data_IF_714349216893
#
_entry.id   IF_714349216893
#
_cell.length_a   1.000
_cell.length_b   1.000
_cell.length_c   1.000
_cell.angle_alpha   90.00
_cell.angle_beta   90.00
_cell.angle_gamma   90.00
#
_symmetry.space_group_name_H-M   'P 1'
#
loop_
_entity.id
_entity.type
_entity.pdbx_description
1 polymer ?
#
# COMPACT_ATOMS: atom_id res chain seq x y z
N UNK A 1 1.92 -12.45 23.35
CA UNK A 1 2.05 -11.14 22.47
C UNK A 1 0.85 -10.84 21.71
N UNK A 2 0.65 -11.80 20.60
CA UNK A 2 -0.32 -11.51 19.72
C UNK A 2 -1.69 -11.48 20.40
N UNK A 3 -2.05 -11.89 21.83
CA UNK A 3 -3.40 -12.35 22.79
C UNK A 3 -3.00 -10.22 23.69
N UNK A 4 -1.93 -9.89 24.05
CA UNK A 4 -1.71 -8.29 24.03
C UNK A 4 -1.98 -7.34 23.44
N UNK A 5 -1.90 -7.68 22.57
CA UNK A 5 -2.66 -6.81 21.38
C UNK A 5 -3.83 -7.09 20.92
N UNK A 6 -4.28 -8.15 20.95
CA UNK A 6 -6.02 -8.29 20.81
C UNK A 6 -6.55 -7.61 22.47
N UNK A 7 -5.90 -8.00 23.34
CA UNK A 7 -6.33 -7.23 24.84
C UNK A 7 -6.44 -5.97 25.12
N UNK A 8 -5.26 -5.23 23.85
CA UNK A 8 -5.52 -3.42 23.78
C UNK A 8 -6.79 -2.89 23.21
N UNK A 9 -7.30 -3.94 22.52
CA UNK A 9 -8.51 -3.70 21.50
C UNK A 9 -9.37 -4.06 22.42
N UNK A 10 -9.37 -5.39 23.42
CA UNK A 10 -10.60 -5.90 24.07
C UNK A 10 -11.02 -5.16 24.96
N UNK A 11 -10.63 -4.61 25.68
CA UNK A 11 -10.91 -3.81 27.06
C UNK A 11 -11.25 -2.57 26.31
N UNK A 12 -11.95 -1.84 25.00
CA UNK A 12 -12.10 -0.76 24.90
C UNK A 12 -12.61 -0.01 25.32
N UNK A 13 -13.63 0.09 26.25
CA UNK A 13 -15.01 1.30 26.30
C UNK A 13 -14.44 2.07 27.47
N UNK A 14 -13.08 1.57 28.06
CA UNK A 14 -12.18 2.04 29.38
C UNK A 14 -11.19 2.86 28.70
N UNK A 15 -10.57 2.41 27.47
CA UNK A 15 -9.17 3.26 27.46
C UNK A 15 -9.13 4.05 26.26
N UNK A 16 -8.45 5.46 26.37
CA UNK A 16 -8.10 6.43 25.38
C UNK A 16 -7.04 5.76 24.35
N UNK A 17 -6.98 6.56 23.02
CA UNK A 17 -6.28 6.44 21.69
C UNK A 17 -4.87 6.37 22.18
N UNK A 18 -4.58 7.20 22.98
CA UNK A 18 -3.18 7.45 23.97
C UNK A 18 -2.82 5.77 24.33
N UNK A 19 -3.19 5.41 25.42
CA UNK A 19 -2.87 4.31 26.18
C UNK A 19 -2.80 3.34 24.83
N UNK A 20 -4.21 3.00 24.29
CA UNK A 20 -3.83 2.22 23.14
C UNK A 20 -2.50 1.90 21.91
N UNK A 21 -2.00 3.30 22.08
CA UNK A 21 -0.56 3.63 20.65
C UNK A 21 0.59 3.43 21.78
N UNK A 22 0.51 3.99 23.26
CA UNK A 22 1.88 2.78 23.90
C UNK A 22 1.50 1.64 24.23
N UNK A 23 0.67 1.17 24.51
CA UNK A 23 0.82 -0.47 24.35
C UNK A 23 1.12 -0.93 23.19
N UNK A 24 0.72 -0.46 21.81
CA UNK A 24 1.01 -0.67 20.84
C UNK A 24 2.80 -0.78 20.37
N UNK A 25 3.10 0.49 20.93
CA UNK A 25 5.06 0.78 20.69
C UNK A 25 5.23 -0.53 21.88
N UNK A 26 5.01 -0.60 22.92
CA UNK A 26 5.44 -1.82 23.85
C UNK A 26 5.31 -2.82 23.21
N UNK A 27 4.07 -3.63 23.06
CA UNK A 27 4.16 -4.61 21.83
C UNK A 27 5.08 -4.64 20.77
N UNK A 28 5.52 -3.73 20.30
CA UNK A 28 5.86 -3.89 18.97
C UNK A 28 7.69 -3.79 19.12
N UNK A 29 7.97 -2.94 20.63
CA UNK A 29 9.33 -3.55 20.47
C UNK A 29 9.34 -4.28 21.76
N UNK A 30 8.61 -5.27 22.45
CA UNK A 30 8.83 -6.44 22.96
C UNK A 30 8.62 -7.56 21.73
N UNK A 31 8.83 -7.17 20.42
CA UNK A 31 8.23 -8.37 19.57
C UNK A 31 9.58 -8.12 18.71
N UNK A 32 10.34 -7.36 18.55
CA UNK A 32 11.04 -7.23 17.97
C UNK A 32 12.61 -7.72 18.66
N UNK A 33 12.25 -7.46 19.71
CA UNK A 33 13.55 -7.94 20.70
C UNK A 33 13.33 -9.59 21.09
N UNK A 34 11.68 -9.92 21.21
CA UNK A 34 11.55 -11.51 21.62
C UNK A 34 12.39 -12.29 20.25
N UNK A 35 11.45 -11.71 18.73
CA UNK A 35 12.06 -12.02 17.71
C UNK A 35 13.34 -12.52 17.49
N UNK A 36 13.98 -11.37 17.50
CA UNK A 36 15.86 -11.57 17.70
C UNK A 36 16.41 -12.18 18.39
N UNK A 37 16.10 -12.42 19.89
CA UNK A 37 16.00 -13.86 20.78
C UNK A 37 16.38 -14.66 20.61
N UNK A 38 14.48 -15.35 20.07
CA UNK A 38 14.04 -16.60 19.27
C UNK A 38 15.32 -16.62 18.05
N UNK A 39 15.38 -15.69 17.30
CA UNK A 39 16.30 -16.28 15.98
C UNK A 39 17.63 -16.71 16.42
N UNK A 40 17.67 -16.44 17.69
CA UNK A 40 19.35 -17.02 18.50
C UNK A 40 20.51 -15.52 18.35
N UNK A 41 19.62 -14.44 18.05
CA UNK A 41 20.70 -13.42 17.84
C UNK A 41 21.75 -12.86 19.15
N UNK A 42 20.98 -13.21 20.53
CA UNK A 42 22.19 -12.37 21.90
C UNK A 42 22.65 -14.15 22.51
N UNK A 43 22.13 -14.91 22.11
CA UNK A 43 23.18 -16.64 22.38
C UNK A 43 24.11 -16.52 22.05
N UNK A 44 25.39 -16.93 22.69
CA UNK A 44 27.12 -17.37 22.38
C UNK A 44 26.92 -18.45 20.77
N UNK A 45 27.91 -18.46 20.14
CA UNK A 45 28.28 -19.49 19.61
C UNK A 45 28.29 -20.87 20.70
N UNK A 46 27.80 -21.75 20.38
CA UNK A 46 27.67 -22.96 20.85
C UNK A 46 29.39 -23.19 20.02
N UNK A 47 30.11 -23.62 20.26
CA UNK A 47 31.55 -23.78 19.87
C UNK A 47 31.89 -24.82 18.84
N UNK A 48 30.96 -24.22 17.31
CA UNK A 48 30.40 -25.94 16.76
C UNK A 48 31.22 -25.31 14.83
N UNK A 49 31.67 -24.31 14.98
CA UNK A 49 32.39 -24.05 13.87
C UNK A 49 33.85 -23.52 13.90
N UNK A 50 34.87 -24.64 14.23
CA UNK A 50 35.92 -25.17 14.23
C UNK A 50 36.69 -24.75 12.56
N UNK A 51 35.67 -25.02 11.53
CA UNK A 51 36.18 -24.85 10.35
C UNK A 51 35.91 -23.38 9.55
N UNK A 52 36.84 -22.69 9.12
CA UNK A 52 36.45 -21.39 8.30
C UNK A 52 35.05 -21.95 7.18
N UNK A 53 33.69 -21.00 6.70
CA UNK A 53 32.82 -21.23 5.80
C UNK A 53 33.95 -20.75 4.31
N UNK A 54 34.88 -20.62 3.93
CA UNK A 54 35.50 -20.83 2.84
C UNK A 54 36.48 -22.24 2.76
N UNK A 55 36.97 -22.47 4.05
CA UNK A 55 37.29 -24.06 3.46
C UNK A 55 36.09 -24.79 3.49
N UNK A 56 35.29 -24.60 4.05
CA UNK A 56 33.73 -25.79 4.33
C UNK A 56 33.03 -25.62 2.99
N UNK A 57 33.40 -24.48 2.35
CA UNK A 57 32.31 -23.97 1.17
C UNK A 57 33.12 -23.93 -0.01
N UNK A 58 34.24 -23.49 0.12
CA UNK A 58 34.90 -22.55 -1.29
C UNK A 58 34.13 -21.41 -1.54
N UNK A 59 35.67 -20.36 -1.87
CA UNK A 59 35.23 -19.01 -2.31
C UNK A 59 33.98 -18.50 -2.98
N UNK A 60 33.60 -19.58 -3.71
CA UNK A 60 32.73 -18.73 -4.76
C UNK A 60 31.29 -19.35 -4.02
N UNK A 61 31.05 -20.08 -3.78
CA UNK A 61 29.97 -20.28 -2.51
C UNK A 61 29.40 -19.39 -1.35
N UNK A 62 30.66 -19.53 -0.71
CA UNK A 62 30.60 -18.73 0.97
C UNK A 62 30.32 -16.70 -0.01
N UNK A 63 31.20 -16.63 -1.00
CA UNK A 63 30.65 -15.50 -0.88
C UNK A 63 29.30 -14.86 -1.42
N UNK A 64 28.87 -16.16 -2.69
CA UNK A 64 27.36 -15.96 -3.24
C UNK A 64 26.40 -16.18 -1.51
N UNK A 65 26.63 -16.45 -0.46
CA UNK A 65 25.80 -16.57 0.55
C UNK A 65 26.14 -15.32 1.52
N UNK A 66 27.12 -14.91 1.72
CA UNK A 66 26.83 -13.43 1.96
C UNK A 66 26.56 -12.25 1.40
N UNK A 67 26.00 -12.42 0.24
CA UNK A 67 25.42 -11.40 -0.92
C UNK A 67 24.48 -11.41 -0.68
N UNK A 68 23.87 -12.90 -0.46
CA UNK A 68 22.62 -13.05 -0.68
C UNK A 68 21.80 -12.57 0.56
N UNK A 69 22.55 -12.56 2.01
CA UNK A 69 22.40 -11.77 3.00
C UNK A 69 22.29 -10.63 3.13
N UNK A 70 23.21 -10.13 2.27
CA UNK A 70 23.25 -8.71 2.03
C UNK A 70 22.21 -8.39 1.45
N UNK A 71 21.65 -8.59 0.42
CA UNK A 71 20.18 -8.02 -0.46
C UNK A 71 19.30 -8.13 0.16
N UNK A 72 18.83 -9.56 1.73
CA UNK A 72 17.81 -9.10 2.26
C UNK A 72 17.60 -7.64 2.95
N UNK A 73 19.23 -7.01 3.30
CA UNK A 73 19.33 -5.61 4.00
C UNK A 73 18.76 -4.50 3.21
N UNK A 74 17.80 -4.86 1.97
CA UNK A 74 17.55 -4.16 0.62
C UNK A 74 16.31 -3.51 1.36
N UNK A 75 15.78 -4.26 2.11
CA UNK A 75 14.09 -3.92 2.89
C UNK A 75 14.46 -3.12 3.96
N UNK A 76 15.92 -3.00 4.77
CA UNK A 76 15.75 -2.57 5.72
C UNK A 76 15.62 -0.72 6.14
N UNK A 77 15.56 0.51 4.91
CA UNK A 77 15.33 1.62 4.95
C UNK A 77 13.54 1.40 5.16
N UNK A 78 13.12 0.63 4.28
CA UNK A 78 11.88 0.53 4.63
C UNK A 78 11.06 0.21 6.10
N UNK A 79 11.55 -0.97 6.53
CA UNK A 79 11.29 -1.54 7.95
C UNK A 79 11.57 -0.15 9.21
N UNK A 80 12.77 0.79 8.89
CA UNK A 80 12.86 1.73 9.18
C UNK A 80 11.83 2.69 9.27
N UNK A 81 11.43 2.88 8.17
CA UNK A 81 10.84 4.09 8.00
C UNK A 81 8.75 3.24 8.53
N UNK A 82 8.47 2.25 8.53
CA UNK A 82 7.54 1.58 9.07
C UNK A 82 7.66 1.50 10.67
N UNK A 83 8.63 1.19 11.22
CA UNK A 83 8.58 1.10 12.57
C UNK A 83 8.28 2.71 12.87
N UNK A 84 9.15 3.75 12.36
CA UNK A 84 9.30 4.85 13.01
C UNK A 84 7.36 5.72 12.74
N UNK A 85 6.98 4.95 11.29
CA UNK A 85 6.03 5.48 11.46
C UNK A 85 4.84 4.91 12.31
N UNK A 86 4.95 3.63 12.94
CA UNK A 86 3.85 2.96 13.35
C UNK A 86 4.01 3.41 15.52
N UNK A 87 5.45 4.31 15.40
CA UNK A 87 5.45 4.75 16.59
C UNK A 87 5.11 6.09 16.79
N UNK A 88 5.89 6.85 15.74
CA UNK A 88 5.54 8.58 15.66
C UNK A 88 4.18 8.43 15.91
N UNK A 89 3.51 8.06 15.13
CA UNK A 89 2.20 8.74 14.50
C UNK A 89 0.88 7.37 15.02
N UNK A 90 -0.25 7.86 16.01
CA UNK A 90 -0.90 7.41 16.61
C UNK A 90 -2.40 6.88 15.60
N UNK A 91 -2.40 5.37 15.16
CA UNK A 91 -2.96 4.89 14.71
C UNK A 91 -4.64 4.23 14.73
N UNK A 92 -4.43 4.56 16.09
CA UNK A 92 -5.60 4.10 16.89
C UNK A 92 -6.87 5.10 17.01
N UNK A 93 -6.73 6.73 16.67
CA UNK A 93 -7.46 7.69 16.36
C UNK A 93 -8.92 6.95 15.85
N UNK A 94 -10.02 6.98 16.74
CA UNK A 94 -10.90 6.64 16.14
C UNK A 94 -12.18 7.27 15.38
N UNK A 95 -12.06 8.35 15.35
CA UNK A 95 -12.73 9.68 14.96
C UNK A 95 -12.00 10.73 14.74
N UNK A 96 -12.06 11.33 13.67
CA UNK A 96 -11.44 12.24 12.40
C UNK A 96 -12.22 13.38 12.78
N UNK A 97 -12.18 14.43 14.03
CA UNK A 97 -12.75 15.69 14.23
C UNK A 97 -12.56 16.50 12.67
N UNK A 98 -13.71 17.05 11.66
CA UNK A 98 -13.88 18.26 11.30
C UNK A 98 -12.93 19.53 11.63
N UNK A 99 -11.83 20.20 10.76
CA UNK A 99 -11.55 21.11 11.77
C UNK A 99 -12.23 22.55 11.47
N UNK A 100 -13.37 22.16 10.51
CA UNK A 100 -14.15 23.41 9.73
C UNK A 100 -15.54 22.92 9.80
N UNK A 101 -16.21 23.36 9.78
CA UNK A 101 -18.02 23.47 9.10
C UNK A 101 -17.71 22.81 7.88
N UNK A 102 -18.32 21.55 7.56
CA UNK A 102 -18.35 21.23 6.59
C UNK A 102 -19.13 22.23 5.24
N UNK A 103 -20.02 23.20 5.46
CA UNK A 103 -20.58 24.00 4.91
C UNK A 103 -19.69 25.11 4.27
N UNK A 104 -18.66 25.81 4.79
CA UNK A 104 -18.00 26.32 4.26
C UNK A 104 -16.92 25.65 3.83
N UNK A 105 -16.85 24.17 3.50
CA UNK A 105 -15.84 23.41 2.46
C UNK A 105 -15.76 23.66 1.16
N UNK A 106 -14.40 23.41 0.74
CA UNK A 106 -14.50 23.86 -1.11
C UNK A 106 -14.70 22.55 -1.78
N UNK A 107 -15.54 23.07 -2.79
CA UNK A 107 -15.98 22.34 -3.87
C UNK A 107 -15.71 20.83 -3.72
N UNK A 108 -15.85 19.47 -3.87
CA UNK A 108 -14.93 18.01 -3.48
C UNK A 108 -15.70 17.34 -4.72
N UNK A 109 -14.87 17.32 -6.34
CA UNK A 109 -14.91 16.31 -6.84
C UNK A 109 -14.82 14.70 -6.55
N UNK A 110 -15.51 13.74 -6.60
CA UNK A 110 -14.78 12.17 -6.22
C UNK A 110 -15.01 11.93 -7.41
N UNK A 111 -13.84 11.63 -7.72
CA UNK A 111 -13.34 11.21 -8.85
C UNK A 111 -13.34 9.43 -9.36
N UNK A 112 -14.17 8.44 -9.90
CA UNK A 112 -14.30 7.33 -9.85
C UNK A 112 -13.98 6.85 -11.39
N UNK A 113 -12.83 6.20 -11.34
CA UNK A 113 -12.32 5.77 -12.91
C UNK A 113 -12.74 4.24 -13.04
N UNK A 114 -13.37 3.90 -13.86
CA UNK A 114 -14.03 1.80 -14.28
C UNK A 114 -13.04 2.24 -15.46
N UNK A 115 -13.66 0.70 -15.68
CA UNK A 115 -13.66 0.19 -17.22
C UNK A 115 -15.28 0.00 -17.63
N UNK A 116 -15.86 -0.09 -16.47
CA UNK A 116 -17.69 -0.16 -16.88
C UNK A 116 -17.83 -1.64 -17.03
N UNK A 117 -16.93 -2.62 -16.58
CA UNK A 117 -16.97 -3.78 -16.92
C UNK A 117 -18.52 -4.32 -15.96
N UNK A 118 -18.33 -3.92 -14.17
CA UNK A 118 -19.03 -3.73 -13.15
C UNK A 118 -20.11 -2.86 -13.21
N UNK A 119 -21.21 -2.77 -13.68
CA UNK A 119 -22.00 -1.56 -13.67
C UNK A 119 -22.88 -1.17 -12.32
N UNK A 120 -23.29 -2.90 -11.58
CA UNK A 120 -23.75 -2.82 -10.21
C UNK A 120 -23.01 -2.43 -9.33
N UNK A 121 -21.98 -2.77 -9.27
CA UNK A 121 -20.57 -2.78 -8.18
C UNK A 121 -20.62 -1.32 -8.15
N UNK A 122 -20.40 -0.27 -9.18
CA UNK A 122 -20.12 1.09 -10.05
C UNK A 122 -21.89 1.68 -8.67
N UNK A 123 -22.61 0.91 -9.05
CA UNK A 123 -23.58 2.11 -8.97
C UNK A 123 -24.09 1.90 -7.25
N UNK A 124 -23.50 0.43 -6.56
CA UNK A 124 -23.42 0.26 -5.16
C UNK A 124 -22.59 0.94 -4.08
N UNK A 125 -21.39 1.08 -4.84
CA UNK A 125 -20.15 2.38 -4.54
C UNK A 125 -20.35 3.88 -4.59
N UNK A 126 -21.40 4.13 -5.42
CA UNK A 126 -21.59 5.58 -5.42
C UNK A 126 -22.78 6.16 -4.16
N UNK A 127 -24.10 4.82 -4.14
CA UNK A 127 -24.93 5.28 -3.45
C UNK A 127 -24.25 5.26 -2.06
N UNK A 128 -23.28 4.39 -1.92
CA UNK A 128 -22.79 4.16 -0.26
C UNK A 128 -22.01 5.42 -0.45
N UNK A 129 -20.54 5.76 -0.85
CA UNK A 129 -20.43 6.94 -1.18
C UNK A 129 -21.45 8.55 -0.95
N UNK A 130 -22.06 8.54 -1.84
CA UNK A 130 -22.84 9.58 -1.50
C UNK A 130 -23.52 9.39 -0.10
N UNK A 131 -23.91 8.40 0.42
CA UNK A 131 -24.37 8.65 2.14
C UNK A 131 -24.05 9.07 2.74
N UNK A 132 -22.47 8.27 2.69
CA UNK A 132 -21.71 8.84 3.90
C UNK A 132 -21.36 10.56 3.23
N UNK A 133 -21.28 11.28 2.12
CA UNK A 133 -20.84 12.50 1.95
C UNK A 133 -21.94 13.02 2.90
N UNK A 134 -23.39 12.73 2.83
CA UNK A 134 -24.83 13.67 3.30
C UNK A 134 -24.32 12.88 4.85
N UNK A 135 -24.08 12.05 5.47
CA UNK A 135 -24.19 11.59 6.95
C UNK A 135 -22.71 12.63 7.30
N UNK A 136 -22.04 13.16 6.72
CA UNK A 136 -20.67 14.17 6.98
C UNK A 136 -20.70 15.41 6.84
N UNK A 137 -22.03 15.98 6.09
CA UNK A 137 -22.63 17.49 6.34
C UNK A 137 -22.17 17.78 4.87
N UNK A 138 -21.36 17.07 4.02
CA UNK A 138 -21.18 17.55 2.98
C UNK A 138 -21.98 18.11 1.84
N UNK A 139 -22.08 19.56 1.10
CA UNK A 139 -22.98 20.27 0.71
C UNK A 139 -22.32 20.72 -0.75
N UNK A 140 -21.11 20.64 -0.77
CA UNK A 140 -20.77 20.92 -2.33
C UNK A 140 -19.33 20.05 -2.69
N UNK A 141 -20.03 18.84 -3.10
CA UNK A 141 -19.58 18.12 -3.90
C UNK A 141 -20.35 17.37 -4.89
N UNK A 142 -19.62 16.38 -6.11
CA UNK A 142 -19.91 15.93 -6.81
C UNK A 142 -19.26 14.67 -7.48
N UNK A 143 -20.25 13.10 -7.64
CA UNK A 143 -19.30 11.93 -7.95
C UNK A 143 -19.11 12.19 -9.59
N UNK A 144 -17.74 12.20 -9.88
CA UNK A 144 -17.44 11.91 -11.58
C UNK A 144 -17.26 10.33 -11.92
N UNK A 145 -18.08 9.68 -12.81
CA UNK A 145 -17.53 8.08 -12.66
C UNK A 145 -17.26 8.58 -14.02
N UNK A 146 -15.82 8.05 -14.33
CA UNK A 146 -14.92 7.85 -16.05
C UNK A 146 -15.26 7.00 -16.28
N UNK A 147 -15.33 6.50 -17.48
CA UNK A 147 -15.74 5.28 -18.03
C UNK A 147 -15.33 4.82 -19.13
N UNK A 148 -14.72 3.59 -19.35
CA UNK A 148 -14.41 3.46 -20.94
C UNK A 148 -15.62 2.11 -21.49
N UNK A 149 -16.40 2.09 -20.51
CA UNK A 149 -17.44 1.71 -21.04
C UNK A 149 -18.55 2.20 -20.50
N UNK A 150 -20.11 2.71 -21.47
CA UNK A 150 -21.36 3.42 -20.94
C UNK A 150 -22.07 2.40 -19.67
N UNK A 151 -21.96 2.97 -18.61
CA UNK A 151 -22.47 2.56 -17.21
C UNK A 151 -24.14 2.80 -17.52
N UNK A 152 -24.78 3.85 -18.25
CA UNK A 152 -26.15 4.64 -18.00
C UNK A 152 -26.25 4.31 -16.81
N UNK A 153 -25.96 5.28 -15.77
CA UNK A 153 -26.14 5.76 -14.46
C UNK A 153 -27.44 6.71 -14.81
N UNK A 154 -28.19 6.15 -13.61
CA UNK A 154 -29.36 7.04 -13.93
C UNK A 154 -29.37 8.64 -13.58
N UNK A 155 -29.67 9.49 -14.50
CA UNK A 155 -29.76 11.26 -14.01
C UNK A 155 -29.74 11.53 -12.29
N UNK A 156 -28.61 12.12 -11.59
CA UNK A 156 -28.62 12.19 -10.01
C UNK A 156 -27.98 13.85 -10.11
N UNK A 157 -28.34 15.04 -9.89
CA UNK A 157 -27.53 16.08 -9.64
C UNK A 157 -26.43 16.13 -9.18
N UNK A 158 -25.81 15.56 -8.08
CA UNK A 158 -24.39 14.82 -7.67
C UNK A 158 -23.82 13.89 -8.85
N UNK A 159 -24.26 13.52 -9.42
CA UNK A 159 -23.48 11.86 -10.28
C UNK A 159 -23.60 12.55 -11.71
N UNK A 160 -22.11 12.50 -11.86
CA UNK A 160 -21.73 12.95 -13.60
C UNK A 160 -21.34 11.55 -14.54
N UNK A 161 -21.66 11.00 -15.33
CA UNK A 161 -21.19 9.90 -15.76
C UNK A 161 -19.87 10.56 -17.18
N UNK A 162 -19.18 10.38 -17.36
CA UNK A 162 -18.06 10.42 -18.68
C UNK A 162 -17.41 9.46 -19.23
N UNK A 163 -18.00 9.22 -19.83
CA UNK A 163 -17.19 7.95 -21.19
C UNK A 163 -16.38 8.30 -21.59
N UNK A 164 -15.02 7.75 -21.57
CA UNK A 164 -13.94 7.99 -22.12
C UNK A 164 -14.14 7.69 -23.85
N UNK A 165 -14.15 8.37 -24.69
CA UNK A 165 -14.56 8.38 -26.36
C UNK A 165 -13.27 7.11 -26.77
N UNK A 166 -13.76 6.06 -27.61
CA UNK A 166 -12.65 4.91 -27.96
C UNK A 166 -11.98 5.37 -29.16
N UNK A 167 -12.30 7.05 -29.64
CA UNK A 167 -11.06 7.57 -30.50
C UNK A 167 -10.58 8.51 -30.01
N UNK A 168 -10.54 8.63 -28.45
CA UNK A 168 -9.92 9.68 -27.91
C UNK A 168 -7.85 9.26 -27.46
N UNK A 169 -6.98 9.58 -27.82
CA UNK A 169 -6.09 9.53 -28.06
C UNK A 169 -4.94 10.71 -27.05
N UNK A 170 -4.42 10.66 -26.01
CA UNK A 170 -3.64 11.52 -25.41
C UNK A 170 -2.45 12.02 -26.09
N UNK A 171 -1.62 12.80 -26.35
CA UNK A 171 -0.77 13.37 -27.15
C UNK A 171 0.32 12.95 -27.04
N UNK A 172 0.78 11.70 -25.80
CA UNK A 172 1.81 11.16 -25.62
C UNK A 172 1.70 9.70 -26.06
N UNK A 173 0.18 9.04 -26.06
CA UNK A 173 0.21 8.06 -26.03
C UNK A 173 -0.34 6.79 -24.89
N UNK A 174 -0.66 8.03 -23.93
CA UNK A 174 -0.86 7.10 -22.13
C UNK A 174 -1.90 6.53 -22.92
N UNK A 175 -2.37 5.17 -21.48
CA UNK A 175 -3.31 4.41 -21.87
C UNK A 175 -3.67 3.81 -20.93
N UNK A 176 -4.76 2.78 -20.61
CA UNK A 176 -5.40 2.45 -19.24
C UNK A 176 -6.13 3.81 -18.44
N UNK A 177 -5.95 3.37 -16.99
CA UNK A 177 -6.28 4.38 -16.03
C UNK A 177 -5.62 5.94 -16.66
N UNK A 178 -4.49 5.91 -16.88
CA UNK A 178 -4.00 7.12 -17.02
C UNK A 178 -4.76 8.07 -18.66
N UNK A 179 -5.05 7.01 -19.28
CA UNK A 179 -5.80 7.81 -20.28
C UNK A 179 -7.14 8.11 -19.86
N UNK A 180 -7.57 7.73 -18.76
CA UNK A 180 -9.03 8.03 -18.36
C UNK A 180 -8.77 9.34 -17.47
N UNK A 181 -7.64 9.48 -16.70
CA UNK A 181 -7.45 10.62 -15.52
C UNK A 181 -7.39 11.78 -16.66
N UNK A 182 -6.16 11.40 -17.95
CA UNK A 182 -5.96 12.66 -18.27
C UNK A 182 -7.31 13.23 -19.47
N UNK A 183 -8.35 12.49 -19.76
CA UNK A 183 -9.46 12.98 -20.49
C UNK A 183 -10.30 13.67 -20.43
N UNK A 184 -10.37 13.35 -18.47
CA UNK A 184 -10.69 14.38 -17.41
C UNK A 184 -10.49 15.93 -17.15
N UNK A 185 -8.52 16.04 -17.36
CA UNK A 185 -8.24 17.16 -17.71
C UNK A 185 -8.38 17.92 -18.57
N UNK A 186 -8.91 17.96 -20.33
CA UNK A 186 -8.97 18.56 -21.06
C UNK A 186 -10.18 19.30 -21.14
N UNK A 187 -9.87 20.48 -21.50
CA UNK A 187 -10.55 21.92 -21.00
C UNK A 187 -11.88 21.96 -21.49
N UNK A 188 -12.26 21.26 -22.51
CA UNK A 188 -13.95 20.62 -23.09
C UNK A 188 -14.59 19.51 -22.18
N UNK A 189 -13.84 18.64 -21.15
CA UNK A 189 -14.60 17.65 -20.18
C UNK A 189 -14.57 18.59 -19.04
N UNK A 190 -13.40 18.64 -18.71
CA UNK A 190 -13.08 19.22 -17.00
C UNK A 190 -14.07 20.40 -16.68
N UNK A 191 -15.06 20.08 -15.55
CA UNK A 191 -15.58 20.80 -14.99
C UNK A 191 -15.46 21.31 -13.22
N UNK A 192 -14.53 20.90 -13.15
CA UNK A 192 -13.61 20.92 -11.94
C UNK A 192 -12.59 22.39 -11.59
N UNK A 193 -13.26 23.26 -10.96
CA UNK A 193 -12.94 24.32 -10.18
C UNK A 193 -12.85 24.02 -8.74
N UNK A 194 -11.67 23.83 -8.06
CA UNK A 194 -11.02 23.41 -7.11
C UNK A 194 -11.59 22.15 -6.44
N UNK A 195 -10.68 21.83 -4.98
CA UNK A 195 -10.77 20.96 -4.07
C UNK A 195 -10.91 19.68 -3.75
N UNK A 196 -10.11 18.72 -2.78
CA UNK A 196 -10.53 17.83 -2.34
C UNK A 196 -9.92 17.49 -0.90
N UNK A 197 -11.25 16.17 -0.05
CA UNK A 197 -11.22 16.10 1.16
C UNK A 197 -10.91 16.71 2.23
N UNK A 198 -12.02 17.71 2.81
CA UNK A 198 -12.39 18.20 3.65
C UNK A 198 -11.17 18.99 4.56
N UNK A 199 -10.82 18.03 5.72
CA UNK A 199 -9.72 18.35 6.62
C UNK A 199 -8.34 18.97 6.08
N UNK A 200 -7.45 17.92 4.86
CA UNK A 200 -6.81 18.44 3.75
C UNK A 200 -6.54 19.39 3.13
N UNK A 201 -8.01 19.87 2.55
CA UNK A 201 -8.34 20.79 1.71
C UNK A 201 -8.46 22.21 2.32
N UNK A 202 -8.68 22.17 3.58
CA UNK A 202 -8.83 23.62 4.52
C UNK A 202 -7.50 23.85 4.76
N UNK A 203 -6.64 22.86 5.32
CA UNK A 203 -4.97 23.05 5.50
C UNK A 203 -4.79 23.61 4.58
N UNK A 204 -5.03 23.15 3.12
CA UNK A 204 -4.33 23.93 2.30
C UNK A 204 -2.63 23.72 1.63
N UNK A 205 -1.92 23.02 2.49
CA UNK A 205 -0.45 23.48 2.56
C UNK A 205 -0.02 22.32 1.53
N UNK A 206 -0.38 21.32 1.19
CA UNK A 206 0.00 20.51 0.08
C UNK A 206 -1.11 20.22 -0.83
N UNK A 207 -0.57 20.12 -2.34
CA UNK A 207 -0.95 19.76 -3.49
C UNK A 207 -1.41 18.78 -3.78
N UNK A 208 -0.76 17.45 -3.07
CA UNK A 208 -1.37 15.72 -3.21
C UNK A 208 -1.48 15.40 -1.77
N UNK A 209 -2.45 14.80 -1.51
CA UNK A 209 -2.63 13.61 -0.15
C UNK A 209 -3.20 11.99 -0.88
N UNK A 210 -2.57 11.24 0.38
CA UNK A 210 -3.09 9.69 0.03
C UNK A 210 -3.23 9.76 1.58
N UNK A 211 -4.16 8.58 1.75
CA UNK A 211 -5.00 8.10 3.15
C UNK A 211 -4.40 6.46 3.27
N UNK A 212 -4.93 5.92 3.83
CA UNK A 212 -4.99 4.25 4.15
C UNK A 212 -6.25 3.91 3.40
N UNK A 213 -5.84 2.41 2.81
CA UNK A 213 -6.73 1.82 2.30
C UNK A 213 -7.56 0.77 2.91
N UNK A 214 -8.20 0.72 3.59
CA UNK A 214 -8.54 -0.83 3.76
C UNK A 214 -9.32 -1.97 3.50
N UNK A 215 -8.96 -3.51 3.86
CA UNK A 215 -9.83 -4.34 2.39
C UNK A 215 -11.00 -5.39 3.42
N UNK A 216 -11.15 -5.33 4.42
CA UNK A 216 -12.08 -6.11 4.94
C UNK A 216 -13.49 -4.98 5.73
N UNK A 217 -13.68 -4.53 5.47
CA UNK A 217 -15.00 -4.07 5.82
C UNK A 217 -15.77 -4.19 5.39
N UNK A 218 -15.65 -4.39 4.11
CA UNK A 218 -17.00 -5.20 3.19
C UNK A 218 -17.25 -6.74 3.58
N UNK A 219 -18.04 -6.93 2.72
CA UNK A 219 -18.29 -8.58 2.05
C UNK A 219 -16.69 -8.95 1.96
N UNK A 220 -16.50 -9.98 2.63
CA UNK A 220 -15.10 -10.34 1.91
C UNK A 220 -15.30 -11.56 1.40
N UNK A 221 -14.90 -11.63 0.01
CA UNK A 221 -15.48 -12.28 -1.28
C UNK A 221 -13.90 -13.76 -1.13
N UNK A 222 -13.07 -13.05 -0.70
CA UNK A 222 -11.88 -14.30 -0.41
C UNK A 222 -10.47 -14.09 0.37
N UNK A 223 -10.53 -14.42 2.02
CA UNK A 223 -9.95 -14.59 3.07
C UNK A 223 -8.58 -15.02 2.69
N UNK A 224 -8.14 -15.42 1.90
CA UNK A 224 -6.90 -15.64 1.84
C UNK A 224 -6.18 -14.18 0.87
N UNK A 225 -6.68 -13.66 -0.01
CA UNK A 225 -6.37 -12.27 -0.74
C UNK A 225 -6.51 -11.62 0.31
N UNK A 226 -7.62 -11.46 1.04
CA UNK A 226 -7.73 -10.34 1.92
C UNK A 226 -6.94 -10.28 2.97
N UNK A 227 -6.39 -11.18 3.69
CA UNK A 227 -5.67 -11.57 5.06
C UNK A 227 -4.22 -11.08 4.41
N UNK A 228 -3.47 -12.26 3.30
CA UNK A 228 -2.43 -11.17 2.48
C UNK A 228 -2.10 -9.18 2.45
N UNK A 229 -3.71 -9.06 2.09
CA UNK A 229 -3.56 -7.46 1.99
C UNK A 229 -3.79 -6.68 3.31
N UNK A 230 -3.80 -7.56 4.26
CA UNK A 230 -3.74 -6.53 5.74
C UNK A 230 -2.04 -6.28 6.37
N UNK A 231 -1.27 -6.61 5.50
CA UNK A 231 0.27 -5.81 5.48
C UNK A 231 0.32 -4.60 5.05
N UNK A 232 -0.65 -4.23 4.15
CA UNK A 232 -0.48 -3.16 3.06
C UNK A 232 -1.22 -1.71 4.44
N UNK A 233 -2.21 -2.38 4.81
CA UNK A 233 -2.95 -1.51 5.71
C UNK A 233 -1.53 -0.96 7.17
N UNK A 234 -0.67 -1.82 7.26
CA UNK A 234 0.28 -1.47 7.90
C UNK A 234 1.60 -0.45 7.45
N UNK A 235 1.64 -1.03 6.10
CA UNK A 235 2.61 -0.12 5.42
C UNK A 235 1.90 1.50 4.83
N UNK A 236 0.37 1.31 5.27
CA UNK A 236 -0.08 2.51 4.90
C UNK A 236 0.18 3.66 5.64
N UNK A 237 0.06 2.99 6.96
CA UNK A 237 -0.16 3.65 8.57
C UNK A 237 1.65 3.38 9.24
N UNK A 238 2.45 2.58 8.24
CA UNK A 238 3.79 2.86 8.81
C UNK A 238 4.36 3.78 7.86
N UNK A 239 5.44 3.65 7.07
CA UNK A 239 6.27 3.92 6.28
C UNK A 239 5.94 4.92 4.93
N UNK A 240 4.49 4.88 4.47
CA UNK A 240 3.54 6.01 3.44
C UNK A 240 2.90 6.98 4.41
N UNK A 241 2.73 6.82 5.81
CA UNK A 241 1.75 8.10 6.78
C UNK A 241 3.28 8.66 6.82
N UNK A 242 4.51 8.32 7.04
CA UNK A 242 5.80 8.81 7.88
C UNK A 242 6.31 9.68 6.81
N UNK A 243 6.38 9.19 5.30
CA UNK A 243 7.04 9.97 4.17
C UNK A 243 6.15 11.12 4.34
N UNK A 244 4.72 10.83 4.51
CA UNK A 244 4.01 12.10 3.74
C UNK A 244 4.07 13.00 4.96
N UNK A 245 4.26 13.00 6.35
CA UNK A 245 4.21 13.36 7.65
C UNK A 245 5.11 13.93 7.55
N UNK A 246 6.43 13.53 7.78
CA UNK A 246 7.77 14.55 7.94
C UNK A 246 8.26 14.54 6.68
N UNK A 247 8.35 13.88 5.38
CA UNK A 247 9.12 14.89 4.49
C UNK A 247 8.39 15.04 3.22
N UNK A 248 7.23 14.87 3.51
CA UNK A 248 6.27 15.29 2.74
C UNK A 248 6.56 15.64 0.95
N UNK A 249 6.94 13.81 0.94
CA UNK A 249 7.38 13.45 -0.69
C UNK A 249 6.87 12.16 -0.55
N UNK A 250 6.97 11.49 -1.86
CA UNK A 250 6.51 9.76 -1.83
C UNK A 250 7.54 9.06 -2.38
N UNK A 251 8.38 8.88 -1.01
CA UNK A 251 9.99 8.66 -1.39
C UNK A 251 10.11 6.56 -1.72
N UNK A 252 8.70 6.31 -1.05
CA UNK A 252 8.72 4.80 -1.48
C UNK A 252 7.66 4.69 -2.45
N UNK A 253 7.06 5.83 -3.11
CA UNK A 253 5.85 5.50 -4.00
C UNK A 253 4.64 5.85 -3.65
N UNK A 254 3.54 6.56 -4.14
CA UNK A 254 2.23 6.69 -4.22
C UNK A 254 1.38 5.89 -5.21
N UNK A 255 0.29 5.24 -4.08
CA UNK A 255 -0.52 4.52 -4.46
C UNK A 255 -2.14 5.92 -5.18
N UNK A 256 -2.77 4.74 -6.00
CA UNK A 256 -3.70 5.22 -7.12
C UNK A 256 -4.92 5.04 -6.71
N UNK A 257 -5.02 4.96 -5.22
CA UNK A 257 -6.33 5.14 -4.74
C UNK A 257 -6.43 5.84 -3.20
N UNK A 258 -7.73 6.37 -2.94
CA UNK A 258 -7.98 7.03 -1.89
C UNK A 258 -6.62 8.74 -2.11
N UNK A 259 -6.69 9.19 -2.82
CA UNK A 259 -5.99 10.34 -3.35
C UNK A 259 -6.89 11.26 -2.95
N UNK A 260 -5.69 12.47 -2.81
CA UNK A 260 -6.66 14.12 -2.95
C UNK A 260 -5.51 14.53 -3.76
N UNK A 261 -5.95 15.49 -5.03
CA UNK A 261 -4.93 16.06 -5.90
C UNK A 261 -5.42 17.74 -5.60
N UNK A 262 -4.86 18.91 -5.96
CA UNK A 262 -5.01 19.95 -6.45
C UNK A 262 -5.50 19.77 -7.46
N UNK A 263 -6.76 20.37 -8.65
CA UNK A 263 -6.49 20.61 -9.85
C UNK A 263 -5.56 21.11 -10.65
N UNK A 264 -4.86 21.96 -10.35
CA UNK A 264 -4.19 22.87 -11.16
C UNK A 264 -2.83 22.09 -10.64
N UNK A 265 -2.53 21.71 -9.94
CA UNK A 265 -1.36 20.77 -9.52
C UNK A 265 -1.48 19.80 -10.31
N UNK A 266 -2.28 19.10 -10.26
CA UNK A 266 -2.85 17.79 -10.98
C UNK A 266 -2.79 17.98 -12.74
N UNK A 267 -3.65 19.16 -13.18
CA UNK A 267 -3.30 19.71 -14.91
C UNK A 267 -1.76 19.63 -14.85
N UNK A 268 -0.84 20.60 -14.01
CA UNK A 268 0.65 20.86 -14.85
C UNK A 268 1.41 19.74 -14.20
N UNK A 269 1.08 18.63 -13.63
CA UNK A 269 2.16 17.27 -13.77
C UNK A 269 1.56 16.18 -14.69
N UNK A 270 0.11 16.27 -14.90
CA UNK A 270 -0.70 15.68 -15.90
C UNK A 270 -0.52 14.07 -15.64
N UNK A 271 -1.46 13.40 -16.43
CA UNK A 271 -1.23 11.90 -16.33
C UNK A 271 -0.77 11.24 -18.10
N UNK A 272 -0.22 12.30 -18.72
CA UNK A 272 0.00 11.86 -19.73
C UNK A 272 1.33 11.75 -20.09
N UNK A 273 1.82 10.50 -19.53
CA UNK A 273 3.10 10.36 -19.60
C UNK A 273 4.11 9.12 -20.65
N UNK A 274 2.86 8.72 -21.24
CA UNK A 274 2.74 7.84 -22.56
C UNK A 274 2.65 6.35 -21.90
N UNK A 275 3.25 5.24 -22.61
CA UNK A 275 2.90 4.00 -22.29
C UNK A 275 4.02 3.71 -20.93
N UNK A 276 5.18 3.87 -20.59
CA UNK A 276 5.78 3.26 -19.36
C UNK A 276 5.18 4.33 -18.35
N UNK A 277 4.61 5.19 -18.52
CA UNK A 277 3.67 6.09 -17.26
C UNK A 277 2.41 5.57 -17.17
N UNK A 278 1.65 4.30 -18.39
CA UNK A 278 0.40 4.30 -17.63
C UNK A 278 0.19 2.58 -16.89
N UNK A 279 0.99 1.90 -16.52
CA UNK A 279 1.02 0.58 -15.91
C UNK A 279 0.72 1.26 -14.32
N UNK A 280 1.80 1.79 -13.69
CA UNK A 280 1.86 2.59 -12.43
C UNK A 280 1.82 3.77 -12.99
N UNK A 281 0.52 4.68 -13.20
CA UNK A 281 0.61 5.54 -13.81
C UNK A 281 0.68 6.68 -12.03
N UNK A 282 -0.40 6.10 -11.03
CA UNK A 282 0.02 6.72 -9.97
C UNK A 282 1.71 6.68 -9.34
N UNK A 283 2.51 5.93 -9.40
CA UNK A 283 3.54 6.29 -8.97
C UNK A 283 4.39 6.87 -10.00
N UNK A 284 4.39 6.70 -11.26
CA UNK A 284 4.96 7.89 -12.44
C UNK A 284 4.76 9.21 -12.06
N UNK A 285 3.21 9.40 -12.17
CA UNK A 285 2.91 11.00 -12.01
C UNK A 285 3.46 11.47 -10.43
N UNK A 286 3.49 10.69 -9.39
CA UNK A 286 3.81 11.02 -8.16
C UNK A 286 5.28 11.53 -7.91
N UNK A 287 6.35 11.09 -9.33
CA UNK A 287 7.82 11.29 -9.13
C UNK A 287 8.19 12.25 -10.31
N UNK A 288 7.32 13.00 -11.22
CA UNK A 288 6.87 14.21 -11.68
C UNK A 288 6.65 14.76 -10.88
N UNK A 289 5.17 14.67 -10.14
CA UNK A 289 5.25 16.23 -9.18
C UNK A 289 6.59 15.96 -8.34
N UNK A 290 6.77 15.44 -7.77
CA UNK A 290 8.25 15.53 -7.13
C UNK A 290 9.01 16.28 -7.54
N UNK A 291 9.71 16.12 -9.22
CA UNK A 291 10.60 16.31 -9.61
C UNK A 291 9.78 18.10 -9.93
N UNK A 292 8.88 17.96 -9.68
CA UNK A 292 8.27 19.64 -10.51
C UNK A 292 7.97 20.52 -8.78
N UNK A 293 8.43 19.92 -7.72
CA UNK A 293 8.39 20.69 -6.67
C UNK A 293 7.46 21.01 -5.55
N UNK A 294 6.45 20.12 -6.28
CA UNK A 294 4.61 19.80 -5.27
C UNK A 294 5.05 18.55 -4.07
N UNK A 295 4.15 18.89 -2.88
CA UNK A 295 4.76 18.51 -2.04
C UNK A 295 3.67 17.55 -1.33
N UNK A 296 3.73 16.98 -1.08
CA UNK A 296 2.40 15.40 -0.29
C UNK A 296 2.23 15.65 0.91
N UNK A 297 1.08 15.39 1.48
CA UNK A 297 0.38 15.48 2.97
C UNK A 297 -0.30 13.93 3.22
N UNK A 298 -0.51 12.98 4.19
CA UNK A 298 -1.08 12.29 4.39
C UNK A 298 -2.84 12.69 5.09
N UNK A 299 -3.78 12.15 4.41
CA UNK A 299 -4.90 12.39 4.55
C UNK A 299 -5.26 11.59 5.91
N UNK A 300 -6.18 12.21 6.67
CA UNK A 300 -6.58 11.32 7.41
C UNK A 300 -8.20 10.77 7.59
N UNK A 301 -8.01 9.80 7.63
CA UNK A 301 -9.41 8.97 7.34
C UNK A 301 -8.82 7.09 7.00
N UNK A 302 -9.91 6.92 6.39
CA UNK A 302 -9.83 5.25 5.71
C UNK A 302 -10.74 4.86 4.54
N UNK A 303 -10.56 4.57 3.51
CA UNK A 303 -11.38 4.26 2.10
C UNK A 303 -11.48 2.75 2.39
N UNK A 304 -12.58 2.11 2.03
CA UNK A 304 -12.73 0.68 1.93
C UNK A 304 -12.69 0.28 0.54
N UNK A 305 -11.67 -0.91 0.65
CA UNK A 305 -11.68 -1.41 -1.01
C UNK A 305 -11.75 -2.38 -0.96
N UNK A 306 -11.98 -4.04 -1.92
CA UNK A 306 -11.75 -4.86 -1.98
C UNK A 306 -10.38 -5.34 -2.56
N UNK A 307 -9.75 -6.68 -1.86
CA UNK A 307 -8.88 -7.41 -2.19
C UNK A 307 -8.86 -8.08 -3.17
N UNK A 308 -8.19 -8.63 -4.60
CA UNK A 308 -8.79 -9.54 -5.61
C UNK A 308 -9.60 -10.38 -4.81
N UNK A 309 -10.50 -11.05 -6.03
CA UNK A 309 -11.56 -12.24 -5.90
C UNK A 309 -10.65 -13.37 -6.10
N UNK A 310 -9.71 -13.89 -6.39
CA UNK A 310 -8.75 -15.04 -6.95
C UNK A 310 -7.74 -14.84 -6.31
N UNK A 311 -6.70 -16.31 -6.32
CA UNK A 311 -5.36 -16.32 -6.70
C UNK A 311 -4.53 -15.55 -7.83
N UNK A 312 -5.22 -15.94 -8.76
CA UNK A 312 -4.37 -15.79 -9.87
C UNK A 312 -4.55 -13.88 -10.20
N UNK A 313 -6.03 -13.59 -10.04
CA UNK A 313 -6.20 -11.70 -9.74
C UNK A 313 -5.03 -11.39 -9.19
N UNK A 314 -5.11 -12.13 -7.93
CA UNK A 314 -3.69 -11.64 -6.81
C UNK A 314 -2.73 -11.34 -7.31
N UNK A 315 -1.85 -12.34 -8.27
CA UNK A 315 -1.11 -12.57 -8.55
C UNK A 315 -0.99 -11.47 -9.90
N UNK A 316 -1.76 -11.40 -10.66
CA UNK A 316 -1.72 -10.80 -11.96
C UNK A 316 -1.42 -9.25 -11.23
N UNK A 317 -2.35 -8.90 -10.20
CA UNK A 317 -2.50 -7.56 -9.79
C UNK A 317 -0.86 -7.40 -8.96
N UNK A 318 0.00 -8.06 -8.45
CA UNK A 318 1.35 -7.75 -7.71
C UNK A 318 2.04 -7.78 -9.20
N UNK A 319 2.16 -8.79 -10.51
CA UNK A 319 3.03 -8.45 -11.99
C UNK A 319 2.58 -7.26 -12.26
N UNK A 320 1.84 -6.56 -11.97
CA UNK A 320 1.67 -5.72 -12.47
C UNK A 320 2.40 -4.25 -11.99
N UNK A 321 2.36 -4.29 -10.64
CA UNK A 321 2.75 -3.02 -9.87
C UNK A 321 4.47 -3.56 -10.42
N UNK A 322 4.58 -4.39 -10.03
CA UNK A 322 6.13 -4.63 -10.42
C UNK A 322 6.75 -4.03 -11.43
N UNK A 323 5.81 -4.41 -12.67
CA UNK A 323 6.15 -3.92 -13.85
C UNK A 323 6.20 -2.02 -13.89
N UNK A 324 4.76 -2.18 -13.27
CA UNK A 324 4.74 -0.45 -13.33
C UNK A 324 6.15 0.33 -12.92
N UNK A 325 6.10 -0.24 -11.65
CA UNK A 325 7.37 0.29 -10.97
C UNK A 325 8.93 0.19 -11.61
N UNK A 326 9.25 -1.01 -12.02
CA UNK A 326 10.24 -1.20 -13.12
C UNK A 326 10.30 -0.07 -13.94
N UNK A 327 9.56 0.36 -15.03
CA UNK A 327 9.49 1.40 -15.83
C UNK A 327 9.50 2.84 -14.98
N UNK A 328 8.73 3.24 -14.15
CA UNK A 328 8.89 4.38 -13.77
C UNK A 328 10.57 4.32 -13.20
N UNK A 329 11.25 3.53 -12.20
CA UNK A 329 12.71 3.24 -11.54
C UNK A 329 13.79 3.44 -13.10
N UNK A 330 13.46 3.00 -13.94
CA UNK A 330 14.37 2.78 -15.20
C UNK A 330 13.82 4.18 -16.49
N UNK A 331 13.12 4.80 -16.15
CA UNK A 331 12.64 6.08 -17.24
C UNK A 331 13.39 6.75 -16.25
N UNK A 332 13.94 7.68 -17.98
CA UNK A 332 15.53 8.73 -17.90
C UNK A 332 14.80 9.83 -17.71
N UNK A 333 13.35 9.92 -17.49
CA UNK A 333 12.25 11.03 -17.53
C UNK A 333 12.45 12.15 -15.95
N UNK A 334 13.06 11.03 -15.26
CA UNK A 334 13.13 10.98 -13.67
C UNK A 334 14.12 11.19 -13.33
N UNK A 335 15.42 12.13 -12.90
CA UNK A 335 16.48 12.01 -11.69
C UNK A 335 16.25 10.76 -10.78
N UNK A 336 17.70 10.03 -11.17
CA UNK A 336 17.91 9.15 -10.25
C UNK A 336 17.45 9.29 -8.30
N UNK A 337 17.75 10.59 -8.38
CA UNK A 337 17.67 11.18 -6.79
C UNK A 337 16.32 11.59 -6.26
N UNK A 338 15.39 11.62 -6.86
CA UNK A 338 13.70 11.70 -7.05
C UNK A 338 13.42 10.38 -6.94
N UNK A 339 14.23 8.69 -7.30
CA UNK A 339 13.25 7.61 -7.31
C UNK A 339 14.24 6.50 -6.56
N UNK A 340 15.30 7.38 -5.59
CA UNK A 340 16.24 6.39 -5.30
C UNK A 340 15.65 5.22 -4.43
N UNK A 341 15.22 6.07 -3.49
CA UNK A 341 14.43 5.12 -2.50
C UNK A 341 13.58 4.30 -3.27
N UNK A 342 12.69 4.53 -4.23
CA UNK A 342 11.37 3.60 -4.61
C UNK A 342 12.36 2.75 -5.42
N UNK A 343 13.37 3.17 -5.68
CA UNK A 343 14.38 1.83 -6.44
C UNK A 343 14.74 1.28 -5.81
N UNK A 344 15.50 1.26 -4.26
CA UNK A 344 15.84 0.39 -3.46
C UNK A 344 14.58 -0.66 -2.75
N UNK A 345 13.24 -0.03 -2.96
CA UNK A 345 12.40 -0.83 -2.31
C UNK A 345 11.82 -1.72 -3.89
N UNK A 346 11.74 -1.45 -4.70
CA UNK A 346 11.51 -2.42 -5.75
C UNK A 346 12.24 -3.37 -5.97
N UNK A 347 13.89 -3.29 -5.61
CA UNK A 347 14.86 -4.42 -6.10
C UNK A 347 14.87 -5.44 -4.51
N UNK A 348 14.49 -4.79 -3.75
CA UNK A 348 14.00 -5.59 -2.31
C UNK A 348 13.34 -6.54 -2.39
N UNK A 349 12.01 -6.19 -3.09
CA UNK A 349 10.78 -7.27 -3.93
C UNK A 349 11.25 -8.10 -5.02
N UNK A 350 12.13 -7.62 -5.99
CA UNK A 350 12.49 -7.99 -7.34
C UNK A 350 13.73 -9.45 -6.83
N UNK A 351 14.32 -8.85 -5.88
CA UNK A 351 15.05 -10.27 -5.11
C UNK A 351 14.39 -10.88 -4.61
N UNK A 352 13.51 -10.84 -3.96
CA UNK A 352 12.48 -11.46 -2.98
C UNK A 352 12.67 -13.29 -3.44
N UNK A 353 12.49 -13.79 -4.80
CA UNK A 353 12.79 -15.31 -4.84
C UNK A 353 13.90 -15.98 -4.33
N UNK A 354 15.03 -14.75 -4.91
CA UNK A 354 16.52 -15.39 -4.10
C UNK A 354 16.64 -15.00 -2.72
N UNK A 355 15.98 -13.55 -1.87
CA UNK A 355 16.17 -13.71 -0.59
C UNK A 355 15.52 -14.23 0.41
N UNK A 356 14.25 -15.18 -0.36
CA UNK A 356 13.61 -16.10 0.65
C UNK A 356 14.13 -17.47 0.34
N UNK A 357 15.20 -17.77 -0.91
CA UNK A 357 15.68 -18.84 -0.18
C UNK A 357 16.90 -19.35 1.15
N UNK A 358 16.74 -18.12 1.67
CA UNK A 358 17.57 -17.92 2.95
C UNK A 358 17.03 -18.97 3.81
N UNK A 359 15.55 -18.61 4.15
CA UNK A 359 14.94 -19.79 4.98
C UNK A 359 15.40 -21.14 4.71
N UNK A 360 15.75 -21.98 3.75
CA UNK A 360 16.13 -22.87 3.30
C UNK A 360 18.24 -23.32 3.32
N UNK A 361 18.69 -22.32 3.03
CA UNK A 361 20.09 -22.46 3.03
C UNK A 361 20.68 -21.51 3.66
N UNK A 362 20.10 -21.14 5.22
CA UNK A 362 20.76 -20.81 6.37
C UNK A 362 20.89 -21.45 7.28
N UNK A 363 19.90 -22.68 7.62
CA UNK A 363 20.31 -23.90 8.02
C UNK A 363 21.26 -25.03 7.81
N UNK A 364 21.17 -25.04 5.89
CA UNK A 364 21.74 -26.22 5.48
C UNK A 364 23.72 -25.44 4.86
N UNK A 365 23.50 -24.11 4.97
CA UNK A 365 25.04 -23.38 5.24
C UNK A 365 25.24 -22.47 5.89
N UNK A 366 25.05 -22.53 7.44
CA UNK A 366 25.17 -21.61 8.34
C UNK A 366 26.76 -21.22 8.43
N UNK A 367 26.17 -19.16 8.03
CA UNK A 367 27.84 -18.13 8.22
C UNK A 367 28.03 -18.20 9.08
N UNK A 368 28.97 -17.52 9.79
CA UNK A 368 29.37 -16.97 11.08
C UNK A 368 28.57 -16.06 11.43
N UNK A 369 28.71 -15.83 12.93
CA UNK A 369 27.15 -15.20 13.53
C UNK A 369 28.12 -13.52 12.87
N UNK A 370 27.23 -12.42 12.65
CA UNK A 370 27.59 -11.00 12.94
C UNK A 370 26.78 -9.91 14.08
N UNK A 371 26.95 -10.09 15.29
CA UNK A 371 25.76 -9.11 15.75
C UNK A 371 25.14 -8.17 15.34
N UNK A 372 25.69 -7.46 14.27
CA UNK A 372 24.68 -5.99 14.05
C UNK A 372 24.17 -6.51 12.57
N UNK A 373 24.68 -7.15 12.07
CA UNK A 373 24.33 -7.94 10.53
C UNK A 373 22.77 -9.21 10.99
N UNK A 374 23.07 -9.65 11.87
CA UNK A 374 22.29 -10.64 12.46
C UNK A 374 21.04 -10.21 12.81
N UNK A 375 21.60 -8.67 13.93
CA UNK A 375 19.78 -8.07 14.47
C UNK A 375 19.72 -7.51 13.46
N UNK A 376 19.84 -6.88 12.48
CA UNK A 376 19.61 -6.25 10.76
C UNK A 376 18.33 -7.08 10.39
N UNK A 377 18.76 -8.39 10.08
CA UNK A 377 18.01 -9.36 9.46
C UNK A 377 16.91 -9.89 10.13
N UNK A 378 16.92 -9.94 11.42
CA UNK A 378 16.27 -10.62 12.48
C UNK A 378 15.13 -9.08 12.51
N UNK A 379 15.01 -7.65 12.72
CA UNK A 379 14.84 -6.98 13.06
C UNK A 379 14.01 -6.65 11.20
N UNK A 380 14.68 -6.80 10.65
CA UNK A 380 13.50 -7.12 8.85
C UNK A 380 12.49 -7.96 9.07
N UNK A 381 12.88 -9.46 9.87
CA UNK A 381 12.04 -10.36 9.57
C UNK A 381 11.13 -9.97 10.78
N UNK A 382 11.30 -10.05 11.86
CA UNK A 382 10.59 -9.21 12.79
C UNK A 382 9.46 -8.13 12.31
N UNK A 383 9.63 -6.98 11.65
CA UNK A 383 8.63 -6.19 11.70
C UNK A 383 7.90 -6.30 10.35
N UNK A 384 8.56 -7.23 9.33
CA UNK A 384 7.10 -7.26 8.22
C UNK A 384 6.29 -8.49 8.87
N UNK A 385 6.65 -9.05 9.64
CA UNK A 385 5.87 -10.12 10.48
C UNK A 385 4.63 -9.53 11.60
N UNK A 386 5.03 -8.53 12.09
CA UNK A 386 4.72 -7.63 13.02
C UNK A 386 3.46 -6.61 12.03
N UNK A 387 3.76 -6.32 10.76
CA UNK A 387 2.96 -5.40 9.94
C UNK A 387 1.59 -6.34 9.91
N UNK A 388 2.06 -8.01 9.11
CA UNK A 388 1.24 -8.94 9.16
C UNK A 388 -0.61 -8.74 10.42
N UNK A 389 -0.25 -8.66 11.46
CA UNK A 389 -0.59 -8.81 13.22
C UNK A 389 -1.19 -7.19 13.33
N UNK A 390 -0.53 -6.56 13.02
CA UNK A 390 -0.86 -4.80 13.07
C UNK A 390 -1.80 -4.60 11.92
N UNK A 391 -1.59 -5.24 10.75
CA UNK A 391 -2.71 -4.83 9.74
C UNK A 391 -3.82 -5.84 9.81
N UNK A 392 -3.81 -6.58 10.39
CA UNK A 392 -5.25 -7.54 10.89
C UNK A 392 -5.72 -7.03 11.79
N UNK A 393 -5.28 -6.72 12.90
CA UNK A 393 -6.21 -5.72 14.49
C UNK A 393 -6.67 -4.71 13.79
N UNK A 394 -5.60 -3.70 13.11
CA UNK A 394 -6.32 -2.73 12.16
C UNK A 394 -7.44 -2.96 11.41
N UNK A 395 -7.67 -3.44 11.08
CA UNK A 395 -8.61 -4.22 9.69
C UNK A 395 -9.97 -4.84 10.24
N UNK A 396 -10.06 -5.79 11.76
CA UNK A 396 -10.87 -6.61 11.90
C UNK A 396 -11.45 -6.01 13.11
N UNK A 397 -10.62 -5.08 14.01
CA UNK A 397 -10.85 -5.24 15.43
C UNK A 397 -12.40 -4.13 15.33
N UNK A 398 -12.26 -3.05 14.27
CA UNK A 398 -13.76 -2.27 14.82
C UNK A 398 -15.19 -3.51 14.29
N UNK A 399 -15.14 -4.37 13.70
CA UNK A 399 -16.11 -5.16 13.04
C UNK A 399 -16.16 -6.00 14.09
N UNK A 400 -15.40 -6.91 15.08
CA UNK A 400 -15.27 -7.94 15.66
C UNK A 400 -14.47 -7.65 17.58
N UNK A 401 -15.07 -6.21 17.48
CA UNK A 401 -14.66 -5.61 18.73
C UNK A 401 -15.27 -6.55 20.04
N UNK A 402 -16.56 -7.10 19.81
CA UNK A 402 -16.95 -8.00 21.18
C UNK A 402 -16.56 -9.70 20.97
N UNK A 403 -15.25 -10.06 20.15
CA UNK A 403 -15.49 -11.31 19.93
C UNK A 403 -13.55 -11.44 20.02
N UNK A 404 -13.11 -11.56 20.85
CA UNK A 404 -11.67 -12.00 20.82
C UNK A 404 -10.64 -12.86 20.07
N UNK A 405 -11.84 -14.03 20.37
CA UNK A 405 -12.17 -15.44 19.92
C UNK A 405 -11.56 -15.43 18.26
N UNK A 406 -12.51 -14.60 17.77
CA UNK A 406 -12.48 -14.44 15.96
C UNK A 406 -11.30 -13.66 15.92
N UNK A 407 -11.05 -12.33 16.47
CA UNK A 407 -9.81 -11.65 16.31
C UNK A 407 -8.50 -12.55 16.54
N UNK A 408 -8.44 -13.39 17.16
CA UNK A 408 -7.71 -14.35 17.22
C UNK A 408 -7.20 -15.54 16.33
N UNK A 409 -8.48 -16.06 15.81
CA UNK A 409 -8.74 -16.83 14.73
C UNK A 409 -8.06 -15.84 13.18
N UNK A 410 -8.44 -14.34 13.25
CA UNK A 410 -8.13 -14.19 12.13
C UNK A 410 -6.62 -13.87 12.14
N UNK A 411 -6.38 -13.68 13.22
CA UNK A 411 -4.66 -13.31 13.31
C UNK A 411 -4.30 -14.76 13.09
N UNK A 412 -4.57 -16.08 13.72
CA UNK A 412 -3.88 -17.41 13.20
C UNK A 412 -4.20 -17.19 11.55
N UNK A 413 -5.20 -16.78 11.19
CA UNK A 413 -5.39 -17.24 9.60
C UNK A 413 -4.40 -16.66 9.05
N UNK A 414 -4.24 -15.36 8.88
CA UNK A 414 -3.58 -14.52 8.78
C UNK A 414 -1.64 -14.69 8.71
N UNK A 415 -1.08 -15.35 9.27
CA UNK A 415 0.11 -16.12 10.24
C UNK A 415 0.24 -17.46 9.24
N UNK A 416 -0.84 -18.11 9.16
CA UNK A 416 -0.91 -19.27 8.12
C UNK A 416 -1.17 -18.67 6.47
N UNK A 417 -1.53 -17.47 5.99
CA UNK A 417 -1.44 -17.19 5.02
C UNK A 417 -0.30 -16.55 4.21
N UNK A 418 0.77 -16.11 5.44
CA UNK A 418 2.24 -15.79 4.94
C UNK A 418 2.83 -16.46 4.12
N UNK A 419 2.90 -18.06 4.35
CA UNK A 419 3.99 -18.49 3.04
C UNK A 419 3.08 -18.87 1.75
N UNK A 420 1.73 -18.66 1.61
CA UNK A 420 1.29 -18.31 0.19
C UNK A 420 1.03 -17.30 -0.12
N UNK A 421 1.03 -15.95 0.66
CA UNK A 421 2.09 -14.96 0.32
C UNK A 421 2.96 -14.97 -0.46
N UNK A 422 4.10 -15.21 0.26
CA UNK A 422 5.98 -15.62 -0.19
C UNK A 422 5.61 -16.30 -1.40
N UNK A 423 4.94 -17.39 -1.48
CA UNK A 423 4.98 -18.15 -2.56
C UNK A 423 4.38 -17.39 -3.93
N UNK A 424 3.24 -16.55 -3.95
CA UNK A 424 2.64 -15.68 -4.90
C UNK A 424 3.56 -14.36 -5.22
N UNK A 425 3.95 -13.64 -4.26
CA UNK A 425 4.48 -13.02 -4.78
C UNK A 425 6.06 -13.22 -5.22
N UNK A 426 6.96 -14.31 -4.93
CA UNK A 426 7.80 -14.96 -5.55
C UNK A 426 7.38 -15.24 -6.99
N UNK A 427 5.96 -15.61 -7.21
CA UNK A 427 6.21 -16.29 -8.46
C UNK A 427 5.42 -14.48 -9.45
N UNK A 428 4.54 -13.80 -8.81
CA UNK A 428 4.78 -12.53 -9.58
C UNK A 428 5.82 -11.88 -9.72
N UNK A 429 7.00 -11.82 -8.98
CA UNK A 429 8.10 -11.64 -9.18
C UNK A 429 9.00 -12.03 -10.79
N UNK A 430 9.09 -13.37 -10.64
CA UNK A 430 9.07 -14.21 -11.74
C UNK A 430 9.01 -14.23 -12.86
N UNK A 431 7.04 -14.36 -12.78
CA UNK A 431 6.69 -13.93 -13.73
C UNK A 431 6.52 -12.69 -14.71
N UNK A 432 6.59 -11.49 -13.78
CA UNK A 432 6.41 -10.46 -13.90
C UNK A 432 8.06 -9.88 -14.73
N UNK A 433 8.95 -10.42 -14.13
CA UNK A 433 10.39 -10.01 -14.80
C UNK A 433 10.49 -10.76 -15.85
N UNK A 434 10.04 -11.55 -16.28
CA UNK A 434 10.28 -12.76 -17.90
C UNK A 434 9.13 -12.15 -18.38
N UNK A 435 7.92 -11.81 -18.17
CA UNK A 435 6.70 -11.21 -18.36
C UNK A 435 6.81 -10.31 -19.84
N UNK A 436 6.35 -9.81 -20.88
CA UNK A 436 6.12 -8.55 -21.69
C UNK A 436 5.58 -7.66 -20.64
N UNK A 437 5.98 -6.45 -20.47
CA UNK A 437 5.47 -4.99 -19.31
C UNK A 437 4.47 -4.27 -20.15
N UNK A 438 3.73 -4.51 -21.55
CA UNK A 438 2.86 -3.51 -21.86
C UNK A 438 1.88 -3.99 -21.49
N UNK A 439 1.27 -5.09 -21.17
CA UNK A 439 -0.33 -5.91 -21.15
C UNK A 439 -0.68 -4.97 -19.97
N UNK A 440 -1.90 -4.91 -19.50
CA UNK A 440 -2.41 -4.43 -18.35
C UNK A 440 -3.55 -5.75 -18.26
N UNK A 441 -3.28 -6.06 -16.94
CA UNK A 441 -4.60 -7.03 -16.51
C UNK A 441 -5.47 -6.53 -15.66
N UNK A 442 -6.85 -6.44 -15.81
CA UNK A 442 -8.06 -5.94 -14.86
C UNK A 442 -8.31 -7.49 -14.25
N UNK A 443 -8.82 -7.01 -12.89
CA UNK A 443 -8.90 -8.07 -11.64
C UNK A 443 -10.21 -8.12 -11.94
N UNK A 444 -10.61 -9.86 -12.38
CA UNK A 444 -12.27 -10.12 -12.56
C UNK A 444 -12.72 -9.59 -10.52
N UNK A 445 -14.07 -9.14 -11.33
CA UNK A 445 -15.05 -8.71 -9.68
C UNK A 445 -16.04 -9.67 -9.90
N UNK A 446 -16.70 -10.42 -10.92
CA UNK A 446 -18.00 -11.03 -11.08
C UNK A 446 -17.95 -12.46 -10.15
N UNK A 447 -16.79 -12.83 -9.45
CA UNK A 447 -16.80 -14.16 -9.05
C UNK A 447 -18.09 -13.55 -7.56
N UNK A 448 -19.30 -14.78 -8.10
CA UNK A 448 -20.21 -14.73 -6.65
C UNK A 448 -19.51 -15.58 -6.11
N UNK A 449 -19.90 -15.21 -4.66
CA UNK A 449 -19.71 -15.62 -3.19
C UNK A 449 -19.96 -17.39 -3.14
N UNK A 450 -18.62 -18.21 -3.23
CA UNK A 450 -19.65 -19.58 -2.77
C UNK A 450 -19.73 -19.62 -1.31
#
# INVERSE_FOLDING_TARGET
>A
MCMALCFTYFRAEVMNCETKHALHCAALLAWILGFAYFCGVFTEPHSAVTLSPFESYGYTWTTFLYLLRFTALLVLPQCLCNLLGLVLFNAFREKVPLKAAPLLSPFVCFRVVTKGHFPLLVKENIATNMKTCYDSGMENFIFEVVTDNAINLPPQPRVREVVVPTSYRTKSGAKFKARALQYCLEDDVNILQICGILNFCEDGQHQFGQGVITYASGEIVNWLTTLSDSFRVADDMGKLRLQFKLFHKPLFGWKGSFVVTQVAAERNVSYDHGMEGSIAEDCFFSMIAMKHGYTFDFIEGEMHEKSPFTMWDFLQQRKRWLQGILLTVHSPRIALTHKALLALSLYAWATMPLTSLQVFLCPLFPLPRCLPFDFALSFVGAVNLYMYIFGVVKSFSHKYRNSAWRLALYLTGALMTIPFNVIIENAAVLVGMCGRKDQFYIVNKDVQTV
#
